data_IF_463186980584
#
_entry.id   IF_463186980584
#
_cell.length_a   1.000
_cell.length_b   1.000
_cell.length_c   1.000
_cell.angle_alpha   90.00
_cell.angle_beta   90.00
_cell.angle_gamma   90.00
#
_symmetry.space_group_name_H-M   'P 1'
#
loop_
_entity.id
_entity.type
_entity.pdbx_description
1 polymer ?
2 non-polymer ?
3 water ?
#
# COMPACT_ATOMS: atom_id res chain seq x y z
N UNK A 6 -9.59 -28.96 -6.19
CA UNK A 6 -8.20 -28.60 -6.54
C UNK A 6 -8.14 -27.40 -7.48
N UNK A 7 -6.95 -26.85 -7.65
CA UNK A 7 -6.74 -25.75 -8.59
C UNK A 7 -6.50 -26.33 -9.98
N UNK A 8 -6.95 -25.63 -11.01
CA UNK A 8 -6.66 -26.04 -12.38
C UNK A 8 -5.23 -25.67 -12.72
N UNK A 9 -4.77 -26.17 -13.88
CA UNK A 9 -3.42 -25.87 -14.36
C UNK A 9 -3.27 -24.37 -14.65
N UNK A 10 -4.32 -23.78 -15.23
CA UNK A 10 -4.32 -22.34 -15.50
C UNK A 10 -4.23 -21.52 -14.22
N UNK A 11 -4.94 -21.95 -13.18
CA UNK A 11 -4.95 -21.25 -11.90
C UNK A 11 -3.58 -21.34 -11.20
N UNK A 12 -2.98 -22.52 -11.24
CA UNK A 12 -1.65 -22.72 -10.68
C UNK A 12 -0.58 -21.92 -11.42
N UNK A 13 -0.71 -21.84 -12.75
CA UNK A 13 0.18 -21.01 -13.54
C UNK A 13 0.03 -19.53 -13.17
N UNK A 14 -1.22 -19.12 -12.97
CA UNK A 14 -1.55 -17.73 -12.63
C UNK A 14 -0.88 -17.31 -11.30
N UNK A 15 -1.02 -18.15 -10.28
CA UNK A 15 -0.41 -17.89 -8.98
C UNK A 15 1.10 -17.83 -9.10
N UNK A 16 1.68 -18.81 -9.81
CA UNK A 16 3.12 -18.87 -10.02
C UNK A 16 3.66 -17.60 -10.66
N UNK A 17 2.98 -17.10 -11.68
CA UNK A 17 3.45 -15.87 -12.34
C UNK A 17 3.37 -14.66 -11.40
N UNK A 18 2.34 -14.61 -10.56
CA UNK A 18 2.18 -13.54 -9.60
C UNK A 18 3.25 -13.62 -8.49
N UNK A 19 3.52 -14.83 -8.01
CA UNK A 19 4.54 -15.04 -6.97
C UNK A 19 5.94 -14.71 -7.49
N UNK A 20 6.20 -15.12 -8.74
CA UNK A 20 7.45 -14.81 -9.40
C UNK A 20 7.66 -13.32 -9.49
N UNK A 21 6.63 -12.61 -9.94
CA UNK A 21 6.68 -11.15 -10.03
C UNK A 21 6.96 -10.54 -8.65
N UNK A 22 6.25 -11.03 -7.63
CA UNK A 22 6.38 -10.52 -6.26
C UNK A 22 7.82 -10.71 -5.79
N UNK A 23 8.32 -11.94 -5.94
CA UNK A 23 9.68 -12.32 -5.59
C UNK A 23 10.75 -11.42 -6.23
N UNK A 24 10.53 -11.06 -7.49
CA UNK A 24 11.52 -10.30 -8.23
C UNK A 24 11.48 -8.81 -7.90
N UNK A 25 10.35 -8.30 -7.44
CA UNK A 25 10.16 -6.86 -7.30
C UNK A 25 9.86 -6.37 -5.88
N UNK A 26 9.78 -7.28 -4.92
CA UNK A 26 9.55 -6.90 -3.55
C UNK A 26 10.81 -7.14 -2.73
N UNK A 27 11.55 -6.05 -2.53
CA UNK A 27 12.72 -6.03 -1.66
C UNK A 27 12.23 -5.98 -0.21
N UNK A 28 12.01 -7.15 0.37
CA UNK A 28 11.35 -7.25 1.68
C UNK A 28 12.22 -6.71 2.82
N UNK A 29 13.53 -6.66 2.59
CA UNK A 29 14.47 -6.11 3.55
C UNK A 29 14.81 -4.64 3.28
N UNK A 30 14.28 -4.07 2.20
CA UNK A 30 14.48 -2.65 1.87
C UNK A 30 15.95 -2.25 1.70
N UNK A 31 16.80 -3.22 1.34
CA UNK A 31 18.26 -3.02 1.31
C UNK A 31 18.72 -1.99 0.29
N UNK A 32 17.92 -1.77 -0.76
CA UNK A 32 18.25 -0.76 -1.76
C UNK A 32 17.54 0.56 -1.54
N UNK A 33 16.84 0.71 -0.41
CA UNK A 33 16.32 2.01 0.00
C UNK A 33 17.41 2.76 0.78
N UNK A 34 17.99 3.76 0.14
CA UNK A 34 19.03 4.57 0.75
C UNK A 34 19.01 5.94 0.09
N UNK A 35 19.86 6.85 0.56
CA UNK A 35 19.90 8.21 0.02
C UNK A 35 18.55 8.90 0.08
N UNK A 36 17.83 8.70 1.18
CA UNK A 36 16.51 9.30 1.40
C UNK A 36 16.62 10.44 2.39
N UNK A 37 15.71 11.38 2.30
CA UNK A 37 15.70 12.53 3.20
C UNK A 37 15.19 12.17 4.60
N UNK A 38 15.63 12.93 5.59
CA UNK A 38 15.21 12.77 6.97
C UNK A 38 14.86 14.13 7.56
N UNK A 39 14.03 14.16 8.62
CA UNK A 39 13.73 15.46 9.26
C UNK A 39 14.98 16.10 9.88
N UNK A 40 15.02 17.44 9.85
CA UNK A 40 16.18 18.20 10.35
C UNK A 40 16.57 17.87 11.79
N UNK A 41 17.84 18.12 12.11
CA UNK A 41 18.37 17.84 13.45
C UNK A 41 17.86 18.84 14.48
N UNK A 60 -8.25 29.22 3.59
CA UNK A 60 -6.86 29.40 4.05
C UNK A 60 -6.69 28.73 5.42
N UNK A 61 -7.23 29.35 6.48
CA UNK A 61 -7.13 28.77 7.83
C UNK A 61 -7.87 27.43 7.86
N UNK A 62 -9.03 27.36 7.21
CA UNK A 62 -9.84 26.10 7.17
C UNK A 62 -9.03 25.02 6.46
N UNK A 63 -8.33 25.41 5.38
CA UNK A 63 -7.49 24.44 4.64
C UNK A 63 -6.40 23.90 5.56
N UNK A 64 -5.79 24.77 6.37
CA UNK A 64 -4.75 24.32 7.34
C UNK A 64 -5.37 23.38 8.38
N UNK A 65 -6.56 23.70 8.88
CA UNK A 65 -7.21 22.87 9.93
C UNK A 65 -7.52 21.48 9.36
N UNK A 66 -8.04 21.42 8.13
CA UNK A 66 -8.29 20.09 7.49
C UNK A 66 -6.96 19.37 7.29
N UNK A 67 -5.89 20.11 6.94
CA UNK A 67 -4.56 19.49 6.66
C UNK A 67 -4.03 18.83 7.94
N UNK A 68 -4.51 19.25 9.11
CA UNK A 68 -4.07 18.67 10.40
C UNK A 68 -4.58 17.22 10.54
N UNK A 69 -5.47 16.77 9.65
CA UNK A 69 -5.67 15.33 9.28
C UNK A 69 -4.41 14.47 9.49
N UNK A 70 -3.21 15.04 9.38
CA UNK A 70 -1.93 14.29 9.52
C UNK A 70 -1.79 13.70 10.93
N UNK A 71 -2.46 14.29 11.94
CA UNK A 71 -2.27 13.86 13.35
C UNK A 71 -2.63 12.39 13.54
N UNK A 72 -3.65 11.90 12.83
CA UNK A 72 -4.11 10.49 13.00
C UNK A 72 -3.02 9.49 12.60
N UNK A 73 -2.11 9.87 11.70
CA UNK A 73 -1.10 8.91 11.17
C UNK A 73 0.29 9.09 11.81
N UNK A 74 0.36 9.68 13.01
CA UNK A 74 1.68 9.99 13.67
C UNK A 74 2.54 8.74 13.90
N UNK A 75 3.81 8.77 13.46
CA UNK A 75 4.77 7.68 13.66
C UNK A 75 6.14 8.18 14.11
N UNK A 76 6.81 7.39 14.94
CA UNK A 76 8.23 7.60 15.24
C UNK A 76 9.04 6.78 14.25
N UNK A 77 10.32 7.10 14.14
CA UNK A 77 11.20 6.46 13.17
C UNK A 77 12.47 5.96 13.84
N UNK A 78 12.87 4.74 13.50
CA UNK A 78 14.12 4.17 13.96
C UNK A 78 14.92 3.70 12.74
N UNK A 79 16.23 4.01 12.73
CA UNK A 79 17.14 3.54 11.69
C UNK A 79 18.31 2.80 12.35
N UNK A 80 18.40 1.50 12.10
CA UNK A 80 19.47 0.68 12.66
C UNK A 80 20.64 0.64 11.68
N UNK A 81 21.80 1.11 12.12
CA UNK A 81 22.98 1.15 11.26
C UNK A 81 23.62 -0.22 11.12
N UNK A 82 24.23 -0.47 9.96
CA UNK A 82 24.97 -1.71 9.72
C UNK A 82 26.06 -1.95 10.77
N UNK A 83 26.63 -0.87 11.27
CA UNK A 83 27.65 -0.92 12.34
C UNK A 83 27.09 -1.32 13.71
N UNK A 84 25.77 -1.24 13.88
CA UNK A 84 25.13 -1.56 15.17
C UNK A 84 24.56 -0.34 15.87
N UNK A 85 24.76 0.85 15.30
CA UNK A 85 24.22 2.09 15.87
C UNK A 85 22.72 2.17 15.64
N UNK A 86 22.04 2.96 16.46
CA UNK A 86 20.60 3.18 16.33
C UNK A 86 20.25 4.66 16.43
N UNK A 87 19.74 5.23 15.35
CA UNK A 87 19.15 6.57 15.35
C UNK A 87 17.63 6.43 15.59
N UNK A 88 17.05 7.36 16.34
CA UNK A 88 15.61 7.32 16.65
C UNK A 88 15.00 8.72 16.64
N UNK A 89 13.88 8.88 15.93
CA UNK A 89 13.21 10.18 15.80
C UNK A 89 11.79 10.16 16.38
N UNK A 90 11.56 11.01 17.38
CA UNK A 90 10.21 11.30 17.87
C UNK A 90 9.76 12.62 17.25
N UNK A 91 8.57 12.63 16.61
CA UNK A 91 8.07 13.87 16.00
C UNK A 91 7.50 14.85 17.03
N UNK A 92 7.34 16.12 16.63
CA UNK A 92 6.83 17.16 17.52
C UNK A 92 5.31 17.20 17.62
N UNK A 93 4.80 17.90 18.63
CA UNK A 93 3.37 18.15 18.74
C UNK A 93 2.94 19.17 17.67
N UNK A 94 1.65 19.13 17.32
CA UNK A 94 1.10 20.11 16.39
C UNK A 94 1.10 21.50 17.03
N UNK A 95 1.83 22.43 16.42
CA UNK A 95 1.88 23.83 16.86
C UNK A 95 2.06 23.97 18.37
N UNK A 98 2.80 24.57 12.41
CA UNK A 98 3.48 24.88 11.16
C UNK A 98 4.72 23.99 10.91
N UNK A 99 4.92 22.98 11.76
CA UNK A 99 6.04 22.02 11.63
C UNK A 99 5.57 20.57 11.61
N UNK A 100 4.31 20.36 11.19
CA UNK A 100 3.76 19.02 11.06
C UNK A 100 4.17 18.37 9.74
N UNK A 101 4.99 19.06 8.95
CA UNK A 101 5.45 18.58 7.65
C UNK A 101 6.90 18.09 7.68
N UNK A 102 7.48 17.95 8.87
CA UNK A 102 8.90 17.62 8.99
C UNK A 102 9.25 16.22 8.46
N UNK A 103 8.24 15.35 8.43
CA UNK A 103 8.44 13.97 8.03
C UNK A 103 8.00 13.67 6.58
N UNK A 104 7.39 14.65 5.92
CA UNK A 104 6.85 14.46 4.56
C UNK A 104 7.89 14.08 3.50
N UNK A 105 9.04 14.77 3.48
CA UNK A 105 10.06 14.41 2.48
C UNK A 105 10.48 12.95 2.59
N UNK A 106 10.77 12.49 3.80
CA UNK A 106 11.12 11.09 4.02
C UNK A 106 10.05 10.12 3.53
N UNK A 107 8.80 10.39 3.92
CA UNK A 107 7.69 9.52 3.56
C UNK A 107 7.47 9.52 2.05
N UNK A 108 7.68 10.69 1.43
CA UNK A 108 7.69 10.81 -0.03
C UNK A 108 8.76 9.92 -0.66
N UNK A 109 9.95 9.87 -0.06
CA UNK A 109 11.02 9.02 -0.58
C UNK A 109 10.71 7.52 -0.39
N UNK A 110 10.13 7.15 0.74
CA UNK A 110 9.73 5.76 0.98
C UNK A 110 8.62 5.35 0.01
N UNK A 111 7.58 6.18 -0.06
CA UNK A 111 6.46 5.95 -0.98
C UNK A 111 6.94 5.78 -2.42
N UNK A 112 7.85 6.65 -2.83
CA UNK A 112 8.44 6.58 -4.17
C UNK A 112 9.18 5.26 -4.38
N UNK A 113 10.02 4.89 -3.42
CA UNK A 113 10.72 3.62 -3.48
C UNK A 113 9.73 2.45 -3.62
N UNK A 114 8.66 2.47 -2.82
CA UNK A 114 7.62 1.45 -2.91
C UNK A 114 6.90 1.45 -4.27
N UNK A 115 6.58 2.63 -4.78
CA UNK A 115 5.90 2.76 -6.07
C UNK A 115 6.72 2.14 -7.20
N UNK A 116 8.03 2.38 -7.19
CA UNK A 116 8.89 1.75 -8.19
C UNK A 116 8.77 0.24 -8.16
N UNK A 117 8.76 -0.33 -6.97
CA UNK A 117 8.61 -1.77 -6.79
C UNK A 117 7.28 -2.27 -7.34
N UNK A 118 6.23 -1.49 -7.10
CA UNK A 118 4.89 -1.81 -7.59
C UNK A 118 4.83 -1.72 -9.13
N UNK A 119 5.42 -0.67 -9.69
CA UNK A 119 5.47 -0.53 -11.15
C UNK A 119 6.19 -1.72 -11.78
N UNK A 120 7.32 -2.12 -11.18
CA UNK A 120 8.09 -3.28 -11.68
C UNK A 120 7.27 -4.57 -11.59
N UNK A 121 6.52 -4.72 -10.50
CA UNK A 121 5.60 -5.84 -10.31
C UNK A 121 4.62 -5.95 -11.46
N UNK A 122 3.94 -4.85 -11.78
CA UNK A 122 2.98 -4.82 -12.88
C UNK A 122 3.62 -5.21 -14.21
N UNK A 123 4.75 -4.59 -14.53
CA UNK A 123 5.43 -4.77 -15.82
C UNK A 123 5.95 -6.20 -16.07
N UNK A 124 6.27 -6.95 -15.01
CA UNK A 124 6.73 -8.33 -15.18
C UNK A 124 5.58 -9.35 -15.32
N UNK A 125 4.34 -8.90 -15.15
CA UNK A 125 3.18 -9.78 -15.29
C UNK A 125 2.66 -9.75 -16.73
N UNK A 126 2.52 -10.92 -17.33
CA UNK A 126 2.15 -11.02 -18.75
C UNK A 126 0.75 -10.46 -19.01
N UNK A 127 -0.19 -10.74 -18.11
CA UNK A 127 -1.56 -10.21 -18.22
C UNK A 127 -1.60 -8.68 -18.27
N UNK A 128 -0.61 -8.03 -17.64
CA UNK A 128 -0.51 -6.58 -17.64
C UNK A 128 0.28 -6.06 -18.84
N UNK A 129 1.36 -6.74 -19.20
CA UNK A 129 2.18 -6.38 -20.36
C UNK A 129 1.37 -6.36 -21.65
N UNK A 130 0.37 -7.24 -21.75
CA UNK A 130 -0.43 -7.39 -22.95
C UNK A 130 -1.48 -6.30 -23.12
N UNK A 131 -1.83 -5.61 -22.04
CA UNK A 131 -2.76 -4.48 -22.13
C UNK A 131 -2.11 -3.30 -22.85
N UNK A 132 -2.94 -2.43 -23.48
CA UNK A 132 -2.41 -1.23 -24.11
C UNK A 132 -1.71 -0.32 -23.10
N UNK A 133 -0.70 0.40 -23.56
CA UNK A 133 0.11 1.28 -22.71
C UNK A 133 -0.72 2.33 -21.96
N UNK A 134 -1.80 2.81 -22.58
CA UNK A 134 -2.69 3.78 -21.92
C UNK A 134 -3.43 3.16 -20.74
N UNK A 135 -3.84 1.90 -20.89
CA UNK A 135 -4.54 1.20 -19.82
C UNK A 135 -3.60 0.78 -18.70
N UNK A 136 -2.37 0.42 -19.05
CA UNK A 136 -1.34 0.12 -18.06
C UNK A 136 -1.15 1.30 -17.11
N UNK A 137 -0.99 2.48 -17.69
CA UNK A 137 -0.81 3.71 -16.91
C UNK A 137 -2.05 4.03 -16.07
N UNK A 138 -3.21 3.92 -16.69
CA UNK A 138 -4.46 4.18 -15.99
C UNK A 138 -4.66 3.22 -14.80
N UNK A 139 -4.33 1.95 -14.99
CA UNK A 139 -4.44 0.96 -13.91
C UNK A 139 -3.43 1.20 -12.78
N UNK A 140 -2.21 1.60 -13.14
CA UNK A 140 -1.17 1.91 -12.16
C UNK A 140 -1.50 3.15 -11.32
N UNK A 141 -2.09 4.17 -11.95
CA UNK A 141 -2.45 5.40 -11.23
C UNK A 141 -3.60 5.13 -10.28
N UNK A 142 -4.54 4.28 -10.69
CA UNK A 142 -5.67 3.89 -9.85
C UNK A 142 -5.31 3.02 -8.66
N UNK A 143 -4.28 2.17 -8.80
CA UNK A 143 -4.00 1.11 -7.83
C UNK A 143 -2.70 1.25 -7.03
N UNK A 144 -1.80 2.14 -7.44
CA UNK A 144 -0.46 2.19 -6.85
C UNK A 144 -0.49 2.31 -5.32
N UNK A 145 -1.33 3.19 -4.79
CA UNK A 145 -1.48 3.35 -3.35
C UNK A 145 -1.99 2.07 -2.68
N UNK A 146 -2.97 1.43 -3.29
CA UNK A 146 -3.56 0.22 -2.72
C UNK A 146 -2.54 -0.92 -2.64
N UNK A 147 -1.76 -1.08 -3.70
CA UNK A 147 -0.72 -2.13 -3.75
C UNK A 147 0.36 -1.86 -2.72
N UNK A 148 0.73 -0.58 -2.58
CA UNK A 148 1.68 -0.15 -1.57
C UNK A 148 1.23 -0.59 -0.17
N UNK A 149 -0.02 -0.29 0.17
CA UNK A 149 -0.55 -0.66 1.47
C UNK A 149 -0.55 -2.19 1.66
N UNK A 150 -0.91 -2.92 0.61
CA UNK A 150 -0.91 -4.38 0.68
C UNK A 150 0.47 -4.95 0.96
N UNK A 151 1.49 -4.40 0.30
CA UNK A 151 2.87 -4.78 0.62
C UNK A 151 3.29 -4.35 2.04
N UNK A 152 2.90 -3.15 2.45
CA UNK A 152 3.20 -2.65 3.80
C UNK A 152 2.57 -3.51 4.88
N UNK A 153 1.40 -4.09 4.61
CA UNK A 153 0.78 -4.95 5.59
C UNK A 153 1.63 -6.18 5.91
N UNK A 154 2.36 -6.68 4.91
CA UNK A 154 3.19 -7.87 5.12
C UNK A 154 4.40 -7.60 6.04
N UNK A 155 4.82 -6.34 6.18
CA UNK A 155 5.88 -6.00 7.14
C UNK A 155 5.32 -5.31 8.40
N UNK A 156 4.00 -5.34 8.56
CA UNK A 156 3.36 -4.75 9.72
C UNK A 156 3.41 -5.73 10.89
N UNK A 157 3.89 -5.27 12.03
CA UNK A 157 3.86 -6.06 13.27
C UNK A 157 2.71 -5.51 14.10
N UNK A 158 1.63 -6.27 14.15
CA UNK A 158 0.40 -5.81 14.80
C UNK A 158 0.52 -5.80 16.33
N UNK A 159 1.44 -6.58 16.89
CA UNK A 159 1.66 -6.58 18.33
C UNK A 159 2.30 -5.26 18.81
N UNK A 160 3.30 -4.78 18.08
CA UNK A 160 3.99 -3.54 18.44
C UNK A 160 3.51 -2.33 17.64
N UNK A 161 2.54 -2.52 16.77
CA UNK A 161 2.04 -1.44 15.92
C UNK A 161 3.14 -0.75 15.13
N UNK A 162 4.06 -1.54 14.57
CA UNK A 162 5.19 -0.98 13.81
C UNK A 162 5.38 -1.66 12.46
N UNK A 163 5.62 -0.86 11.43
CA UNK A 163 6.01 -1.39 10.12
C UNK A 163 7.52 -1.57 10.11
N UNK A 164 7.96 -2.80 9.86
CA UNK A 164 9.37 -3.15 9.93
C UNK A 164 9.99 -3.26 8.54
N UNK A 165 10.64 -2.18 8.12
CA UNK A 165 11.16 -2.08 6.77
C UNK A 165 12.68 -2.23 6.78
N UNK A 166 13.13 -3.45 7.09
CA UNK A 166 14.56 -3.73 7.18
C UNK A 166 15.22 -2.98 8.31
N UNK A 167 16.15 -2.09 7.96
CA UNK A 167 16.87 -1.27 8.93
C UNK A 167 15.98 -0.15 9.49
N UNK A 168 14.93 0.22 8.76
CA UNK A 168 14.02 1.26 9.21
C UNK A 168 12.79 0.65 9.87
N UNK A 169 12.28 1.32 10.89
CA UNK A 169 11.02 0.96 11.52
C UNK A 169 10.18 2.21 11.72
N UNK A 170 8.88 2.06 11.55
CA UNK A 170 7.92 3.13 11.75
C UNK A 170 6.91 2.64 12.78
N UNK A 171 6.92 3.27 13.94
CA UNK A 171 6.10 2.83 15.07
C UNK A 171 5.03 3.87 15.36
N UNK A 172 3.79 3.41 15.50
CA UNK A 172 2.69 4.31 15.84
C UNK A 172 2.90 4.86 17.25
N UNK A 173 2.73 6.17 17.40
CA UNK A 173 2.89 6.81 18.70
C UNK A 173 1.66 6.55 19.56
N UNK A 174 1.88 6.12 20.80
CA UNK A 174 0.78 5.77 21.71
C UNK A 174 0.02 7.02 22.16
N UNK A 175 -1.29 7.03 21.93
CA UNK A 175 -2.16 8.17 22.26
C UNK A 175 -3.11 7.83 23.42
N UNK A 176 -3.91 8.83 23.84
CA UNK A 176 -4.79 8.72 25.01
C UNK A 176 -5.76 7.53 24.97
N UNK A 177 -6.36 7.28 23.82
CA UNK A 177 -7.31 6.18 23.66
C UNK A 177 -6.68 4.82 23.43
N UNK A 178 -5.37 4.82 23.14
CA UNK A 178 -4.62 3.57 22.97
C UNK A 178 -5.02 2.80 21.71
N UNK A 179 -5.05 1.47 21.84
CA UNK A 179 -5.36 0.58 20.71
C UNK A 179 -6.70 0.88 20.06
N UNK A 180 -7.69 1.26 20.88
CA UNK A 180 -9.03 1.57 20.39
C UNK A 180 -9.05 2.82 19.51
N UNK A 181 -8.45 3.90 20.00
CA UNK A 181 -8.37 5.18 19.26
C UNK A 181 -7.58 5.05 17.96
N UNK A 182 -6.54 4.21 17.96
CA UNK A 182 -5.75 3.95 16.74
C UNK A 182 -6.60 3.31 15.64
N UNK A 183 -7.55 2.47 16.03
CA UNK A 183 -8.44 1.80 15.07
C UNK A 183 -9.51 2.72 14.49
N UNK A 184 -9.64 3.95 15.01
CA UNK A 184 -10.59 4.93 14.45
C UNK A 184 -10.11 5.47 13.11
N UNK A 185 -8.79 5.54 12.92
CA UNK A 185 -8.23 5.91 11.62
C UNK A 185 -8.39 4.72 10.67
N UNK A 186 -9.18 4.89 9.58
CA UNK A 186 -9.48 3.76 8.68
C UNK A 186 -8.25 3.00 8.18
N UNK A 187 -7.23 3.75 7.75
CA UNK A 187 -5.94 3.18 7.34
C UNK A 187 -5.37 2.21 8.37
N UNK A 188 -5.34 2.66 9.62
CA UNK A 188 -4.74 1.87 10.69
C UNK A 188 -5.59 0.65 11.00
N UNK A 189 -6.90 0.86 11.11
CA UNK A 189 -7.86 -0.24 11.28
C UNK A 189 -7.75 -1.26 10.15
N UNK A 190 -7.60 -0.78 8.92
CA UNK A 190 -7.42 -1.67 7.78
C UNK A 190 -6.19 -2.57 7.98
N UNK A 191 -5.07 -1.99 8.39
CA UNK A 191 -3.84 -2.76 8.60
C UNK A 191 -3.97 -3.80 9.70
N UNK A 192 -4.64 -3.44 10.79
CA UNK A 192 -4.88 -4.37 11.90
C UNK A 192 -5.79 -5.51 11.47
N UNK A 193 -6.92 -5.18 10.84
CA UNK A 193 -7.88 -6.18 10.39
C UNK A 193 -7.31 -7.15 9.35
N UNK A 194 -6.64 -6.63 8.33
CA UNK A 194 -6.01 -7.48 7.32
C UNK A 194 -4.95 -8.41 7.90
N UNK A 195 -4.12 -7.89 8.80
CA UNK A 195 -3.10 -8.72 9.46
C UNK A 195 -3.70 -9.85 10.29
N UNK A 196 -4.85 -9.58 10.92
CA UNK A 196 -5.54 -10.57 11.75
C UNK A 196 -6.01 -11.78 10.92
N UNK A 197 -6.23 -11.59 9.61
CA UNK A 197 -6.62 -12.68 8.75
C UNK A 197 -5.49 -13.68 8.48
N UNK A 198 -4.27 -13.33 8.87
CA UNK A 198 -3.08 -14.20 8.69
C UNK A 198 -3.00 -14.86 7.31
N UNK A 199 -2.98 -14.02 6.27
CA UNK A 199 -2.97 -14.50 4.89
C UNK A 199 -1.62 -15.07 4.49
N UNK A 200 -1.64 -15.96 3.50
CA UNK A 200 -0.41 -16.48 2.91
C UNK A 200 0.13 -15.48 1.89
N UNK A 201 1.36 -15.70 1.45
CA UNK A 201 1.98 -14.86 0.42
C UNK A 201 1.14 -14.85 -0.85
N UNK A 202 0.61 -16.03 -1.22
CA UNK A 202 -0.20 -16.21 -2.42
C UNK A 202 -1.48 -15.38 -2.39
N UNK A 203 -2.12 -15.34 -1.22
CA UNK A 203 -3.35 -14.57 -1.06
C UNK A 203 -3.08 -13.07 -1.16
N UNK A 204 -1.97 -12.61 -0.58
CA UNK A 204 -1.56 -11.21 -0.71
C UNK A 204 -1.34 -10.83 -2.17
N UNK A 205 -0.66 -11.69 -2.92
CA UNK A 205 -0.31 -11.38 -4.29
C UNK A 205 -1.57 -11.38 -5.17
N UNK A 206 -2.53 -12.26 -4.86
CA UNK A 206 -3.82 -12.25 -5.57
C UNK A 206 -4.64 -10.99 -5.25
N UNK A 207 -4.60 -10.54 -4.00
CA UNK A 207 -5.20 -9.26 -3.65
C UNK A 207 -4.60 -8.12 -4.48
N UNK A 208 -3.29 -8.12 -4.63
CA UNK A 208 -2.60 -7.14 -5.47
C UNK A 208 -3.08 -7.18 -6.92
N UNK A 209 -3.28 -8.38 -7.45
CA UNK A 209 -3.75 -8.55 -8.84
C UNK A 209 -5.18 -8.03 -8.99
N UNK A 210 -6.06 -8.44 -8.08
CA UNK A 210 -7.45 -8.02 -8.11
C UNK A 210 -7.54 -6.50 -8.05
N UNK A 211 -6.77 -5.88 -7.17
CA UNK A 211 -6.71 -4.43 -7.07
C UNK A 211 -6.12 -3.76 -8.32
N UNK A 212 -5.05 -4.35 -8.84
CA UNK A 212 -4.39 -3.80 -10.04
C UNK A 212 -5.29 -3.85 -11.27
N UNK A 213 -5.93 -5.00 -11.48
CA UNK A 213 -6.80 -5.21 -12.63
C UNK A 213 -8.25 -4.85 -12.28
N UNK A 214 -8.49 -3.57 -12.00
CA UNK A 214 -9.83 -3.07 -11.71
C UNK A 214 -10.37 -2.40 -12.96
N UNK A 215 -11.46 -2.94 -13.52
CA UNK A 215 -11.96 -2.41 -14.80
C UNK A 215 -12.56 -1.01 -14.72
N UNK A 216 -12.90 -0.55 -13.52
CA UNK A 216 -13.59 0.72 -13.32
C UNK A 216 -12.69 1.78 -12.71
N UNK A 217 -11.48 1.92 -13.24
CA UNK A 217 -10.62 3.05 -12.91
C UNK A 217 -10.80 4.07 -14.02
N UNK A 218 -10.68 5.38 -13.71
CA UNK A 218 -10.82 6.41 -14.74
C UNK A 218 -9.73 6.28 -15.81
N UNK A 219 -10.13 6.34 -17.08
CA UNK A 219 -9.20 6.30 -18.20
C UNK A 219 -8.88 4.91 -18.72
N UNK A 220 -9.63 3.91 -18.26
CA UNK A 220 -9.45 2.54 -18.75
C UNK A 220 -10.28 2.37 -20.02
N UNK A 221 -9.66 1.81 -21.06
CA UNK A 221 -10.31 1.63 -22.36
C UNK A 221 -10.79 0.19 -22.57
N UNK A 222 -9.95 -0.78 -22.20
CA UNK A 222 -10.28 -2.20 -22.36
C UNK A 222 -11.01 -2.75 -21.15
N UNK A 223 -12.13 -2.12 -20.79
CA UNK A 223 -12.90 -2.46 -19.58
C UNK A 223 -13.36 -3.92 -19.53
N UNK A 224 -13.66 -4.50 -20.69
CA UNK A 224 -14.13 -5.89 -20.76
C UNK A 224 -13.01 -6.87 -20.44
N UNK A 225 -11.84 -6.65 -21.04
CA UNK A 225 -10.66 -7.50 -20.83
C UNK A 225 -10.19 -7.45 -19.37
N UNK A 226 -10.13 -6.24 -18.81
CA UNK A 226 -9.69 -6.08 -17.43
C UNK A 226 -10.69 -6.72 -16.45
N UNK A 227 -11.98 -6.57 -16.73
CA UNK A 227 -13.04 -7.17 -15.91
C UNK A 227 -12.90 -8.69 -15.90
N UNK A 228 -12.69 -9.26 -17.07
CA UNK A 228 -12.55 -10.72 -17.20
C UNK A 228 -11.31 -11.21 -16.47
N UNK A 229 -10.21 -10.48 -16.60
CA UNK A 229 -8.98 -10.80 -15.88
C UNK A 229 -9.18 -10.73 -14.38
N UNK A 230 -9.81 -9.65 -13.91
CA UNK A 230 -10.14 -9.51 -12.49
C UNK A 230 -10.93 -10.71 -11.98
N UNK A 231 -11.93 -11.13 -12.74
CA UNK A 231 -12.75 -12.28 -12.33
C UNK A 231 -11.92 -13.56 -12.22
N UNK A 232 -10.97 -13.75 -13.12
CA UNK A 232 -10.09 -14.93 -13.08
C UNK A 232 -9.21 -14.94 -11.85
N UNK A 233 -8.67 -13.78 -11.49
CA UNK A 233 -7.89 -13.67 -10.26
C UNK A 233 -8.79 -13.94 -9.03
N UNK A 234 -9.97 -13.33 -9.00
CA UNK A 234 -10.92 -13.57 -7.91
C UNK A 234 -11.27 -15.04 -7.77
N UNK A 235 -11.60 -15.69 -8.89
CA UNK A 235 -11.93 -17.12 -8.91
C UNK A 235 -10.75 -17.96 -8.42
N UNK A 236 -9.55 -17.60 -8.85
CA UNK A 236 -8.32 -18.29 -8.42
C UNK A 236 -8.11 -18.17 -6.92
N UNK A 237 -8.34 -16.98 -6.37
CA UNK A 237 -8.21 -16.75 -4.93
C UNK A 237 -9.22 -17.58 -4.13
N UNK A 238 -10.48 -17.54 -4.58
CA UNK A 238 -11.57 -18.30 -3.96
C UNK A 238 -11.28 -19.80 -3.96
N UNK A 239 -10.76 -20.32 -5.06
CA UNK A 239 -10.38 -21.72 -5.18
C UNK A 239 -9.16 -22.07 -4.32
N UNK A 240 -8.17 -21.17 -4.29
CA UNK A 240 -6.99 -21.36 -3.44
C UNK A 240 -7.42 -21.53 -1.98
N UNK A 241 -8.27 -20.61 -1.53
CA UNK A 241 -8.79 -20.65 -0.15
C UNK A 241 -9.58 -21.95 0.10
N UNK A 242 -10.48 -22.31 -0.82
CA UNK A 242 -11.27 -23.54 -0.68
C UNK A 242 -10.39 -24.78 -0.55
N UNK A 243 -9.33 -24.85 -1.34
CA UNK A 243 -8.43 -26.02 -1.35
C UNK A 243 -7.41 -26.08 -0.22
N UNK A 244 -7.03 -24.93 0.33
CA UNK A 244 -5.92 -24.89 1.30
C UNK A 244 -6.29 -24.46 2.72
N UNK A 245 -7.53 -24.06 2.96
CA UNK A 245 -7.93 -23.51 4.27
C UNK A 245 -9.29 -24.06 4.72
N UNK A 246 -9.34 -25.34 5.12
CA UNK A 246 -10.60 -25.98 5.52
C UNK A 246 -11.10 -25.62 6.93
N UNK A 247 -10.31 -24.89 7.71
CA UNK A 247 -10.62 -24.65 9.12
C UNK A 247 -11.77 -23.66 9.31
N UNK A 248 -12.60 -23.88 10.35
CA UNK A 248 -13.73 -22.99 10.69
C UNK A 248 -13.37 -21.51 10.78
N UNK A 249 -12.13 -21.21 11.17
CA UNK A 249 -11.68 -19.83 11.27
C UNK A 249 -11.66 -19.14 9.90
N UNK A 250 -11.44 -19.92 8.85
CA UNK A 250 -11.28 -19.38 7.51
C UNK A 250 -12.54 -19.48 6.65
N UNK A 251 -13.67 -19.79 7.30
CA UNK A 251 -14.97 -19.68 6.63
C UNK A 251 -15.20 -18.23 6.25
N UNK A 252 -15.70 -18.03 5.04
CA UNK A 252 -15.96 -16.70 4.51
C UNK A 252 -14.70 -15.85 4.30
N UNK A 253 -13.51 -16.47 4.28
CA UNK A 253 -12.27 -15.70 4.14
C UNK A 253 -12.23 -14.97 2.80
N UNK A 254 -12.64 -15.64 1.72
CA UNK A 254 -12.70 -15.00 0.41
C UNK A 254 -13.53 -13.73 0.45
N UNK A 255 -14.72 -13.81 1.05
CA UNK A 255 -15.60 -12.64 1.12
C UNK A 255 -15.06 -11.54 2.05
N UNK A 256 -14.42 -11.92 3.15
CA UNK A 256 -13.73 -10.95 4.00
C UNK A 256 -12.64 -10.21 3.22
N UNK A 257 -11.84 -10.94 2.45
CA UNK A 257 -10.81 -10.34 1.61
C UNK A 257 -11.39 -9.34 0.60
N UNK A 258 -12.47 -9.72 -0.08
CA UNK A 258 -13.07 -8.82 -1.08
C UNK A 258 -13.65 -7.57 -0.44
N UNK A 259 -14.24 -7.72 0.74
CA UNK A 259 -14.71 -6.56 1.52
C UNK A 259 -13.56 -5.63 1.94
N UNK A 260 -12.40 -6.21 2.27
CA UNK A 260 -11.22 -5.41 2.61
C UNK A 260 -10.69 -4.61 1.41
N UNK A 261 -10.74 -5.21 0.23
CA UNK A 261 -10.30 -4.51 -0.99
C UNK A 261 -11.22 -3.36 -1.35
N UNK A 262 -12.52 -3.54 -1.15
CA UNK A 262 -13.48 -2.48 -1.36
C UNK A 262 -13.25 -1.35 -0.37
N UNK A 263 -13.01 -1.71 0.89
CA UNK A 263 -12.63 -0.73 1.90
C UNK A 263 -11.34 0.00 1.49
N UNK A 264 -10.34 -0.75 1.04
CA UNK A 264 -9.05 -0.16 0.67
C UNK A 264 -9.18 0.87 -0.46
N UNK A 265 -10.08 0.59 -1.40
CA UNK A 265 -10.38 1.50 -2.50
C UNK A 265 -10.96 2.81 -1.97
N UNK A 266 -11.82 2.71 -0.96
CA UNK A 266 -12.36 3.90 -0.30
C UNK A 266 -11.28 4.67 0.46
N UNK A 267 -10.38 3.94 1.13
CA UNK A 267 -9.25 4.56 1.81
C UNK A 267 -8.34 5.27 0.81
N UNK A 268 -8.12 4.63 -0.34
CA UNK A 268 -7.35 5.21 -1.44
C UNK A 268 -7.90 6.57 -1.89
N UNK A 269 -9.19 6.64 -2.18
CA UNK A 269 -9.82 7.87 -2.67
C UNK A 269 -9.75 9.01 -1.64
N UNK A 270 -9.96 8.69 -0.36
CA UNK A 270 -9.90 9.69 0.70
C UNK A 270 -8.47 10.17 0.96
N UNK A 271 -7.53 9.24 1.01
CA UNK A 271 -6.14 9.60 1.27
C UNK A 271 -5.52 10.32 0.07
N UNK A 272 -6.02 10.04 -1.13
CA UNK A 272 -5.61 10.78 -2.32
C UNK A 272 -5.98 12.27 -2.20
N UNK A 273 -7.21 12.54 -1.77
CA UNK A 273 -7.65 13.92 -1.53
C UNK A 273 -6.92 14.56 -0.36
N UNK A 274 -6.58 13.75 0.64
CA UNK A 274 -5.78 14.19 1.77
C UNK A 274 -4.42 14.70 1.29
N UNK A 275 -3.73 13.86 0.50
CA UNK A 275 -2.39 14.17 0.00
C UNK A 275 -2.39 15.37 -0.96
N UNK A 276 -3.41 15.47 -1.79
CA UNK A 276 -3.54 16.62 -2.70
C UNK A 276 -3.76 17.95 -1.97
N UNK A 277 -4.53 17.92 -0.87
CA UNK A 277 -4.70 19.11 -0.03
C UNK A 277 -3.38 19.55 0.62
N UNK A 278 -2.65 18.61 1.19
CA UNK A 278 -1.34 18.87 1.77
C UNK A 278 -0.37 19.43 0.71
N UNK A 279 -0.38 18.82 -0.47
CA UNK A 279 0.44 19.24 -1.61
C UNK A 279 0.14 20.68 -2.06
N UNK A 280 -1.10 21.12 -1.85
CA UNK A 280 -1.52 22.47 -2.20
C UNK A 280 -0.92 23.52 -1.27
N UNK A 281 -0.74 23.17 0.01
CA UNK A 281 -0.20 24.08 1.02
C UNK A 281 1.31 23.94 1.16
N UNK A 282 1.81 22.71 1.09
CA UNK A 282 3.23 22.44 1.29
C UNK A 282 3.72 21.36 0.32
N UNK A 283 4.25 21.78 -0.84
CA UNK A 283 4.73 20.84 -1.86
C UNK A 283 5.72 19.80 -1.34
N UNK A 284 5.43 18.52 -1.59
CA UNK A 284 6.31 17.42 -1.17
C UNK A 284 6.42 16.27 -2.19
N UNK A 285 5.44 16.13 -3.08
CA UNK A 285 5.39 15.00 -4.00
C UNK A 285 6.60 14.95 -4.92
N UNK A 286 7.25 13.78 -4.98
CA UNK A 286 8.34 13.55 -5.92
C UNK A 286 7.79 13.52 -7.37
N UNK A 287 8.68 13.59 -8.37
CA UNK A 287 8.21 13.49 -9.75
C UNK A 287 7.40 12.23 -10.04
N UNK A 288 7.83 11.08 -9.53
CA UNK A 288 7.07 9.85 -9.71
C UNK A 288 5.69 9.96 -9.07
N UNK A 289 5.64 10.47 -7.84
CA UNK A 289 4.36 10.72 -7.18
C UNK A 289 3.50 11.68 -8.00
N UNK A 290 4.11 12.72 -8.55
CA UNK A 290 3.38 13.67 -9.40
C UNK A 290 2.75 12.98 -10.61
N UNK A 291 3.52 12.12 -11.28
CA UNK A 291 3.01 11.29 -12.39
C UNK A 291 1.78 10.51 -11.96
N UNK A 292 1.95 9.72 -10.90
CA UNK A 292 0.88 8.82 -10.44
C UNK A 292 -0.36 9.58 -9.94
N UNK A 293 -0.18 10.75 -9.36
CA UNK A 293 -1.31 11.59 -8.92
C UNK A 293 -1.80 12.59 -9.99
N UNK A 294 -1.14 12.60 -11.16
CA UNK A 294 -1.57 13.44 -12.28
C UNK A 294 -1.18 14.91 -12.22
N UNK A 295 -0.16 15.24 -11.43
CA UNK A 295 0.34 16.62 -11.34
C UNK A 295 1.25 16.90 -12.54
N UNK A 296 0.91 17.94 -13.30
CA UNK A 296 1.54 18.23 -14.59
C UNK A 296 2.85 19.01 -14.48
N UNK A 297 2.96 19.86 -13.46
CA UNK A 297 4.11 20.73 -13.29
C UNK A 297 3.87 22.16 -13.73
N UNK A 298 2.64 22.45 -14.19
CA UNK A 298 2.23 23.80 -14.58
C UNK A 298 1.47 24.46 -13.44
X LIG B 1 0.01 7.04 6.56
X LIG B 1 -0.28 8.89 5.16
X LIG B 1 0.43 9.91 5.73
X LIG B 1 0.01 11.21 5.56
X LIG B 1 -1.13 11.48 4.82
X LIG B 1 -1.84 10.45 4.26
X LIG B 1 0.72 7.29 2.94
X LIG B 1 2.75 9.42 1.17
X LIG B 1 3.46 11.33 2.40
X LIG B 1 2.85 9.34 3.56
X LIG B 1 1.37 3.56 6.07
X LIG B 1 2.82 3.58 6.37
X LIG B 1 3.73 3.67 5.33
X LIG B 1 5.52 3.63 6.92
X LIG B 1 3.25 3.53 7.67
X LIG B 1 0.31 5.32 8.18
X LIG B 1 0.43 5.76 6.77
X LIG B 1 0.17 7.51 5.36
X LIG B 1 -2.95 10.71 3.55
X LIG B 1 -1.42 9.15 4.43
X LIG B 1 -2.14 8.11 3.87
X LIG B 1 0.73 6.80 4.31
X LIG B 1 2.10 7.33 2.33
X LIG B 1 2.58 8.73 2.35
X LIG B 1 3.19 10.72 1.20
X LIG B 1 3.28 10.64 3.58
X LIG B 1 1.00 5.47 4.46
X LIG B 1 1.31 4.70 3.55
X LIG B 1 0.91 4.95 5.83
X LIG B 1 5.08 3.69 5.62
X LIG B 1 4.60 3.55 7.94
#
# INVERSE_FOLDING_TARGET
PLGVQGLTEEQRMMIRELMDAQMKTFDTTFSHFKNFRLPGVLSSGCELPESLQAPSREEAAKWSQVRKDLCSLKVSLQLRGEDGSVWNYKPPADSGGKEIFSLLPHMADMSTYMFKGIISFAKVISYFRDLPIEDQISLLKGAAFELCQLRFNTVFNAETGTWECGRLSYCLEDTAGGFQQLLLEPMLKFHYMLKKLQLHEEEYVLMQAISLFSPDRPGVLQHRVVDQLQEQFAITLKSYIECNRPQPAHRFLFLKIMAMLTELRSINAQHTQRLLRIQDIHPFATPLMQELFGITGS
07F N1 C4 C5 C6 C7 C8 C10 C13 C15 C17 C20 C21 C22 C24 C26 C1 C2 C3 F1 C9 O1 N2 C11 C12 C14 C16 C18 O2 C19 C23 C25
#
